data_IF_317456265830
#
_entry.id   IF_317456265830
#
_cell.length_a   1.000
_cell.length_b   1.000
_cell.length_c   1.000
_cell.angle_alpha   90.00
_cell.angle_beta   90.00
_cell.angle_gamma   90.00
#
_symmetry.space_group_name_H-M   'P 1'
#
loop_
_entity.id
_entity.type
_entity.pdbx_description
1 polymer ?
#
# COMPACT_ATOMS: atom_id res chain seq x y z
N UNK A 1 -63.55 30.52 30.04
CA UNK A 1 -62.00 31.52 29.86
C UNK A 1 -62.09 32.27 28.73
N UNK A 2 -62.28 33.25 28.28
CA UNK A 2 -61.96 33.93 26.92
C UNK A 2 -61.25 34.62 26.33
N UNK A 3 -60.19 34.35 25.80
CA UNK A 3 -59.14 35.19 25.85
C UNK A 3 -59.20 36.27 24.78
N UNK A 4 -58.89 37.51 25.49
CA UNK A 4 -58.98 38.80 24.99
C UNK A 4 -58.79 38.96 23.49
N UNK A 5 -59.41 39.92 22.33
CA UNK A 5 -59.22 39.97 21.16
C UNK A 5 -58.37 41.10 20.73
N UNK A 6 -57.84 41.80 21.67
CA UNK A 6 -57.08 42.95 21.04
C UNK A 6 -55.58 42.60 21.70
N UNK A 7 -54.53 42.30 21.24
CA UNK A 7 -53.62 42.47 20.95
C UNK A 7 -52.72 44.13 19.69
N UNK A 8 -52.62 44.54 20.09
CA UNK A 8 -51.88 45.91 19.29
C UNK A 8 -51.67 45.68 18.59
N UNK A 9 -51.44 46.38 17.17
CA UNK A 9 -50.95 45.68 16.09
C UNK A 9 -49.08 46.21 15.86
N UNK A 10 -49.16 47.58 17.05
CA UNK A 10 -47.54 47.69 16.98
C UNK A 10 -46.75 46.95 17.55
N UNK A 11 -47.53 46.44 18.49
CA UNK A 11 -47.10 45.42 19.53
C UNK A 11 -46.09 44.09 18.49
N UNK A 12 -46.87 43.74 17.64
CA UNK A 12 -46.53 42.95 16.48
C UNK A 12 -45.76 43.20 15.60
N UNK A 13 -45.51 44.57 14.96
CA UNK A 13 -44.62 44.82 13.82
C UNK A 13 -43.52 45.13 14.78
N UNK A 14 -43.59 45.94 16.18
CA UNK A 14 -42.05 46.15 16.72
C UNK A 14 -41.30 44.42 16.97
N UNK A 15 -42.06 43.74 17.53
CA UNK A 15 -41.45 42.03 17.59
C UNK A 15 -41.08 41.45 16.42
N UNK A 16 -41.66 41.59 15.55
CA UNK A 16 -41.13 41.11 14.29
C UNK A 16 -40.12 41.72 13.37
N UNK A 17 -39.71 42.80 13.68
CA UNK A 17 -38.72 43.65 13.39
C UNK A 17 -37.41 43.07 14.16
N UNK A 18 -37.52 43.07 15.18
CA UNK A 18 -36.00 42.82 16.46
C UNK A 18 -35.90 41.24 16.16
N UNK A 19 -36.56 40.11 16.07
CA UNK A 19 -36.45 38.77 15.30
C UNK A 19 -36.20 38.79 14.08
N UNK A 20 -36.43 39.35 13.52
CA UNK A 20 -35.59 39.11 11.91
C UNK A 20 -34.17 39.75 11.84
N UNK A 21 -34.11 41.03 12.34
CA UNK A 21 -32.70 41.63 13.30
C UNK A 21 -32.14 40.48 13.63
N UNK A 22 -32.38 39.77 14.83
CA UNK A 22 -31.55 38.61 15.28
C UNK A 22 -31.30 37.51 14.80
N UNK A 23 -32.17 37.13 13.89
CA UNK A 23 -31.56 35.96 12.92
C UNK A 23 -30.86 36.36 11.56
N UNK A 24 -31.22 37.59 11.42
CA UNK A 24 -30.12 38.19 10.10
C UNK A 24 -28.11 37.92 11.03
N UNK A 25 -28.65 38.86 11.92
CA UNK A 25 -27.20 39.08 12.67
C UNK A 25 -27.14 37.33 13.30
N UNK A 26 -27.98 36.58 13.85
CA UNK A 26 -27.01 34.91 14.24
C UNK A 26 -26.61 34.42 12.56
N UNK A 27 -26.94 34.51 11.33
CA UNK A 27 -27.05 34.00 10.13
C UNK A 27 -25.75 34.54 9.50
N UNK A 28 -25.47 36.07 9.57
CA UNK A 28 -23.96 36.78 9.39
C UNK A 28 -22.67 35.94 10.06
N UNK A 29 -23.05 35.82 11.86
CA UNK A 29 -22.33 35.39 12.70
C UNK A 29 -21.52 34.17 12.35
N UNK A 30 -22.83 33.23 12.18
CA UNK A 30 -22.57 31.80 11.68
C UNK A 30 -21.63 31.62 10.30
N UNK A 31 -22.01 32.31 9.50
CA UNK A 31 -21.88 32.54 8.23
C UNK A 31 -20.00 32.47 8.09
N UNK A 32 -19.99 33.52 9.04
CA UNK A 32 -18.58 34.18 8.88
C UNK A 32 -17.35 33.27 9.59
N UNK A 33 -18.06 32.46 11.38
CA UNK A 33 -17.60 31.83 11.43
C UNK A 33 -17.49 30.50 11.21
N UNK A 34 -18.03 29.59 9.93
CA UNK A 34 -18.15 28.61 9.13
C UNK A 34 -16.78 28.97 7.65
N UNK A 35 -16.87 30.07 7.31
CA UNK A 35 -15.96 30.71 6.28
C UNK A 35 -14.64 30.37 6.83
N UNK A 36 -14.55 31.20 8.20
CA UNK A 36 -13.33 31.18 8.88
C UNK A 36 -12.94 29.57 9.26
N UNK A 37 -13.70 29.13 9.81
CA UNK A 37 -13.48 27.50 10.19
C UNK A 37 -12.72 26.85 8.35
N UNK A 38 -13.55 26.48 7.14
CA UNK A 38 -13.03 26.31 6.41
C UNK A 38 -12.07 26.32 5.48
N UNK A 39 -12.31 27.72 5.67
CA UNK A 39 -10.57 28.73 5.29
C UNK A 39 -9.68 27.99 6.07
N UNK A 40 -9.18 28.24 7.66
CA UNK A 40 -8.05 27.34 8.33
C UNK A 40 -7.96 25.71 7.85
N UNK A 41 -9.43 25.03 7.84
CA UNK A 41 -9.13 23.69 7.76
C UNK A 41 -8.55 23.50 6.64
N UNK A 42 -8.83 24.32 5.51
CA UNK A 42 -8.04 24.39 3.73
C UNK A 42 -6.55 24.55 4.22
N UNK A 43 -6.48 25.83 4.70
CA UNK A 43 -4.89 25.95 4.93
C UNK A 43 -3.69 24.55 5.94
N UNK A 44 -4.36 24.19 6.89
CA UNK A 44 -4.10 23.38 7.60
C UNK A 44 -3.95 22.01 6.99
N UNK A 45 -4.33 21.43 5.90
CA UNK A 45 -4.81 20.49 4.95
C UNK A 45 -3.61 20.47 4.03
N UNK A 46 -3.22 21.74 3.31
CA UNK A 46 -2.22 22.15 2.21
C UNK A 46 -0.96 22.06 3.39
N UNK A 47 -0.97 22.87 4.52
CA UNK A 47 0.20 22.30 5.39
C UNK A 47 0.81 21.31 5.71
N UNK A 48 -0.61 20.35 6.26
CA UNK A 48 -0.40 18.79 6.72
C UNK A 48 -1.03 18.18 5.67
N UNK A 49 -0.75 17.60 4.56
CA UNK A 49 -1.43 16.54 3.79
C UNK A 49 -1.62 15.21 4.00
N UNK A 50 -2.27 14.93 5.29
CA UNK A 50 -2.33 13.47 5.84
C UNK A 50 -3.09 12.64 5.52
N UNK A 51 -4.28 13.14 4.69
CA UNK A 51 -5.00 12.31 4.37
C UNK A 51 -4.45 11.45 3.21
N UNK A 52 -5.01 9.83 3.24
CA UNK A 52 -4.41 9.12 2.16
C UNK A 52 -4.50 7.74 2.52
N UNK A 53 -3.77 6.97 1.55
CA UNK A 53 -3.23 5.89 1.99
C UNK A 53 -1.93 5.31 2.45
N UNK A 54 -1.54 4.22 3.45
CA UNK A 54 -0.13 4.04 3.86
C UNK A 54 0.33 2.68 4.38
N UNK A 55 1.24 2.83 4.37
CA UNK A 55 1.30 1.77 4.73
C UNK A 55 2.31 1.71 6.53
N UNK A 56 1.36 1.38 7.39
CA UNK A 56 1.90 1.42 8.90
C UNK A 56 3.01 0.38 8.72
N UNK A 57 4.25 0.49 9.83
CA UNK A 57 4.69 -0.67 10.42
C UNK A 57 4.77 -0.29 11.97
N UNK A 58 4.79 -1.17 12.69
CA UNK A 58 4.81 -0.96 14.08
C UNK A 58 6.05 -2.15 14.57
N UNK A 59 6.59 -1.81 15.10
CA UNK A 59 7.32 -2.56 16.31
C UNK A 59 6.50 -3.76 17.61
N UNK A 60 6.60 -4.87 17.04
CA UNK A 60 5.95 -6.06 18.03
C UNK A 60 6.97 -6.43 18.60
N UNK A 61 6.43 -7.47 20.02
CA UNK A 61 7.05 -7.93 20.96
C UNK A 61 6.66 -9.65 20.98
N UNK A 62 7.68 -10.17 19.94
CA UNK A 62 7.52 -12.00 19.41
C UNK A 62 8.71 -12.23 21.11
N UNK A 63 8.21 -13.89 21.15
CA UNK A 63 9.39 -14.73 21.71
C UNK A 63 10.52 -14.57 20.89
N UNK A 64 10.47 -14.28 20.15
CA UNK A 64 11.79 -14.24 19.56
C UNK A 64 12.54 -12.68 19.07
N UNK A 65 11.64 -11.82 19.88
CA UNK A 65 12.34 -10.46 19.82
C UNK A 65 11.75 -9.42 19.42
N UNK A 66 12.00 -8.49 18.76
CA UNK A 66 11.01 -7.43 18.21
C UNK A 66 11.24 -7.55 16.21
N UNK A 67 9.91 -7.32 16.32
CA UNK A 67 10.18 -7.86 14.80
C UNK A 67 9.14 -6.32 14.37
N UNK A 68 8.76 -6.00 12.92
CA UNK A 68 8.41 -5.10 12.65
C UNK A 68 7.30 -5.54 11.60
N UNK A 69 5.90 -5.49 12.19
CA UNK A 69 4.71 -5.70 11.44
C UNK A 69 4.21 -4.45 10.18
N UNK A 70 3.64 -4.78 9.52
CA UNK A 70 3.40 -4.01 8.27
C UNK A 70 2.06 -4.69 7.95
N UNK A 71 1.38 -3.01 7.85
CA UNK A 71 -0.05 -2.90 7.52
C UNK A 71 -0.37 -1.81 6.44
N UNK A 72 -1.63 -2.54 5.58
CA UNK A 72 -2.28 -1.22 4.92
C UNK A 72 -3.04 -0.09 6.61
N UNK A 73 -2.90 1.14 5.76
CA UNK A 73 -3.34 2.02 6.86
C UNK A 73 -4.56 2.98 6.03
N UNK A 74 -5.73 3.63 6.44
CA UNK A 74 -6.00 4.79 5.43
C UNK A 74 -6.49 6.06 6.31
N UNK A 75 -5.79 7.36 6.15
CA UNK A 75 -6.10 8.17 7.12
C UNK A 75 -6.56 9.24 6.47
N UNK A 76 -7.98 10.15 6.89
CA UNK A 76 -9.00 10.60 6.84
C UNK A 76 -8.34 12.15 7.63
N UNK A 77 -8.68 13.20 6.95
CA UNK A 77 -7.90 14.66 8.04
C UNK A 77 -9.27 15.58 7.83
N UNK A 78 -9.93 16.14 8.69
CA UNK A 78 -10.22 16.99 9.14
C UNK A 78 -9.74 18.43 10.06
N UNK A 79 -9.51 19.53 9.12
CA UNK A 79 -8.31 20.34 10.14
C UNK A 79 -7.66 19.69 10.63
N UNK A 80 -7.18 20.28 11.96
CA UNK A 80 -6.27 19.27 12.61
C UNK A 80 -6.52 18.39 13.13
N UNK A 81 -7.58 17.66 13.02
CA UNK A 81 -7.84 16.26 13.31
C UNK A 81 -7.40 15.37 12.12
N UNK A 82 -6.76 13.89 12.96
CA UNK A 82 -6.55 12.73 12.00
C UNK A 82 -7.50 11.50 12.39
N UNK A 83 -8.05 10.95 11.80
CA UNK A 83 -8.71 9.74 11.92
C UNK A 83 -8.40 8.45 10.97
N UNK A 84 -8.23 7.52 10.92
CA UNK A 84 -8.09 6.39 10.52
C UNK A 84 -8.70 4.93 10.94
N UNK A 85 -7.74 4.07 9.93
CA UNK A 85 -8.00 2.95 10.42
C UNK A 85 -6.80 1.98 10.18
N UNK A 86 -6.43 1.00 10.45
CA UNK A 86 -5.09 0.34 10.29
C UNK A 86 -5.94 -0.94 10.12
N UNK A 87 -5.75 -2.26 9.13
CA UNK A 87 -6.23 -3.55 9.03
C UNK A 87 -4.67 -4.74 8.77
N UNK A 88 -4.99 -5.55 10.60
CA UNK A 88 -3.70 -6.63 10.67
C UNK A 88 -4.69 -7.60 10.60
N UNK A 89 -4.53 -8.42 9.71
CA UNK A 89 -5.56 -9.87 9.72
C UNK A 89 -6.70 -9.45 9.71
N UNK A 90 -7.68 -9.74 10.41
CA UNK A 90 -9.32 -9.93 10.58
C UNK A 90 -9.18 -8.77 11.77
N UNK A 91 -7.98 -8.48 12.32
CA UNK A 91 -8.05 -7.09 13.05
C UNK A 91 -7.92 -5.89 12.50
N UNK A 92 -9.08 -4.60 13.10
CA UNK A 92 -8.88 -3.53 12.95
C UNK A 92 -8.73 -2.77 13.85
N UNK A 93 -7.52 -1.37 13.25
CA UNK A 93 -7.37 -0.46 14.53
C UNK A 93 -8.02 0.76 14.31
N UNK A 94 -8.80 1.50 14.88
CA UNK A 94 -9.16 3.11 14.56
C UNK A 94 -7.83 4.06 15.21
N UNK A 95 -7.65 4.82 14.68
CA UNK A 95 -6.86 5.84 15.04
C UNK A 95 -7.72 7.09 14.85
N UNK A 96 -7.11 7.87 16.46
CA UNK A 96 -7.68 9.29 16.46
C UNK A 96 -6.47 9.96 17.16
N UNK A 97 -6.52 11.12 16.10
CA UNK A 97 -5.20 12.26 16.87
C UNK A 97 -5.55 13.63 16.56
N UNK A 98 -4.49 14.70 17.01
CA UNK A 98 -4.60 15.78 16.46
C UNK A 98 -2.90 16.39 16.21
N UNK A 99 -2.69 17.02 15.19
CA UNK A 99 -2.00 17.78 14.62
C UNK A 99 -1.81 18.68 15.64
N UNK A 100 -0.25 18.95 15.98
CA UNK A 100 0.23 20.06 16.52
C UNK A 100 0.82 20.97 15.50
N UNK A 101 -0.23 22.20 14.98
CA UNK A 101 0.40 23.15 14.06
C UNK A 101 1.42 23.93 14.34
N UNK A 102 2.18 23.77 15.14
CA UNK A 102 3.73 24.75 15.82
C UNK A 102 4.65 23.53 15.26
N UNK A 103 4.51 22.33 16.87
CA UNK A 103 5.56 21.26 16.50
C UNK A 103 5.19 20.43 15.40
N UNK A 104 4.66 20.48 14.30
CA UNK A 104 4.90 19.17 13.19
C UNK A 104 4.61 17.72 13.55
N UNK A 105 3.66 17.46 14.92
CA UNK A 105 3.75 16.32 14.85
C UNK A 105 2.24 15.76 15.32
N UNK A 106 1.79 14.42 15.50
CA UNK A 106 0.36 13.72 15.31
C UNK A 106 0.20 13.01 16.77
N UNK A 107 -0.45 13.53 17.34
CA UNK A 107 -0.29 12.37 18.61
C UNK A 107 -1.80 12.49 19.03
N UNK A 108 -2.41 11.31 19.29
CA UNK A 108 -3.52 10.64 19.51
C UNK A 108 -3.54 9.19 20.06
N UNK A 109 -4.71 8.70 20.29
CA UNK A 109 -5.20 7.07 20.34
C UNK A 109 -5.40 6.30 19.47
N UNK A 110 -5.46 5.01 19.82
CA UNK A 110 -5.71 3.92 18.79
C UNK A 110 -6.54 2.73 19.20
N UNK A 111 -7.58 2.64 19.01
CA UNK A 111 -8.45 1.33 19.66
C UNK A 111 -8.64 0.23 18.69
N UNK A 112 -8.86 -1.02 19.13
CA UNK A 112 -9.59 -2.16 18.25
C UNK A 112 -10.83 -1.56 18.15
N UNK A 113 -11.56 -2.34 16.74
CA UNK A 113 -12.67 -1.92 16.20
C UNK A 113 -13.75 -2.81 16.74
N UNK A 114 -13.08 -4.11 17.31
CA UNK A 114 -13.93 -5.63 17.95
C UNK A 114 -14.24 -5.21 19.00
N UNK A 115 -15.72 -4.29 19.37
CA UNK A 115 -15.72 -4.19 21.02
C UNK A 115 -15.14 -5.39 22.34
N UNK A 116 -15.08 -6.52 21.61
CA UNK A 116 -14.36 -7.91 22.89
C UNK A 116 -12.81 -7.56 22.83
N UNK A 117 -12.31 -6.88 21.97
CA UNK A 117 -11.21 -6.92 22.16
C UNK A 117 -10.70 -5.00 22.59
N UNK A 118 -10.04 -5.44 23.82
CA UNK A 118 -9.88 -4.15 24.55
C UNK A 118 -8.58 -3.35 24.45
N UNK A 119 -8.10 -3.71 23.44
CA UNK A 119 -6.34 -2.94 22.83
C UNK A 119 -6.84 -1.87 23.00
N UNK A 120 -6.33 -0.46 23.67
CA UNK A 120 -6.08 0.58 23.97
C UNK A 120 -4.65 1.32 23.79
N UNK A 121 -4.51 2.02 23.24
CA UNK A 121 -2.79 3.08 23.04
C UNK A 121 -2.91 4.08 22.90
N UNK A 122 -2.10 4.77 22.91
CA UNK A 122 -1.59 6.02 22.39
C UNK A 122 -0.52 6.16 21.24
N UNK A 123 -0.28 7.60 20.66
CA UNK A 123 0.69 7.22 20.11
C UNK A 123 1.28 8.76 19.54
N UNK A 124 2.32 9.02 19.12
CA UNK A 124 2.90 10.22 19.03
C UNK A 124 3.68 9.78 18.03
N UNK A 125 3.60 10.93 16.51
CA UNK A 125 4.21 10.48 15.31
C UNK A 125 4.86 12.22 14.87
N UNK A 126 5.86 12.20 14.36
CA UNK A 126 6.24 13.28 13.67
C UNK A 126 6.06 13.05 12.49
N UNK A 127 5.70 14.39 11.83
CA UNK A 127 5.32 14.30 10.42
C UNK A 127 6.87 14.72 9.26
N UNK A 128 6.86 13.69 8.62
CA UNK A 128 8.15 14.20 7.84
C UNK A 128 7.59 14.96 6.58
N UNK A 129 9.36 15.83 5.38
CA UNK A 129 8.96 16.44 4.60
C UNK A 129 8.46 15.80 3.51
N UNK A 130 8.07 14.43 3.34
CA UNK A 130 7.32 13.80 2.19
C UNK A 130 6.46 13.09 3.27
N UNK A 131 5.83 13.96 4.09
CA UNK A 131 4.14 13.14 4.62
C UNK A 131 4.32 12.07 5.27
N UNK A 132 5.77 11.46 5.46
CA UNK A 132 5.40 9.88 6.32
C UNK A 132 5.40 10.45 7.79
N UNK A 133 4.82 9.81 8.67
CA UNK A 133 4.51 9.98 10.08
C UNK A 133 5.59 8.96 10.87
N UNK A 134 6.50 9.29 11.66
CA UNK A 134 7.37 8.40 12.17
C UNK A 134 7.75 9.14 13.58
N UNK A 135 7.34 8.22 14.52
CA UNK A 135 7.37 7.61 15.69
C UNK A 135 7.24 6.90 17.02
N UNK A 136 6.82 7.12 18.09
CA UNK A 136 5.72 5.90 19.01
C UNK A 136 4.34 5.38 19.17
N UNK A 137 4.31 4.56 19.72
CA UNK A 137 3.17 3.92 20.30
C UNK A 137 3.43 3.44 21.07
N UNK A 138 2.68 3.19 22.50
CA UNK A 138 2.20 2.52 23.61
C UNK A 138 0.66 2.23 24.19
N UNK A 139 0.80 1.22 24.24
CA UNK A 139 -0.80 0.38 24.36
C UNK A 139 -1.13 -0.94 25.19
N UNK A 140 -2.27 -1.16 26.50
CA UNK A 140 -2.13 -2.38 26.15
C UNK A 140 -2.22 -3.28 24.87
N UNK A 141 -1.85 -4.56 25.32
CA UNK A 141 -2.18 -5.72 24.65
C UNK A 141 -3.20 -6.81 25.53
N UNK A 142 -4.19 -6.91 24.79
CA UNK A 142 -5.24 -7.10 25.99
C UNK A 142 -4.87 -9.17 25.98
N UNK A 143 -4.34 -9.31 25.19
CA UNK A 143 -3.65 -11.00 24.73
C UNK A 143 -2.99 -12.03 26.20
N UNK A 144 -1.57 -10.52 25.87
CA UNK A 144 -0.67 -10.91 26.89
C UNK A 144 -0.67 -10.03 28.30
N UNK A 145 -1.76 -9.11 28.57
CA UNK A 145 -1.99 -8.39 29.39
C UNK A 145 -0.52 -7.48 30.38
N UNK A 146 -0.21 -6.95 29.33
CA UNK A 146 1.30 -6.04 29.34
C UNK A 146 0.61 -4.54 28.39
N UNK A 147 1.53 -4.03 28.91
CA UNK A 147 1.75 -2.67 28.52
C UNK A 147 2.63 -3.04 27.35
N UNK A 148 2.66 -2.72 26.12
CA UNK A 148 4.16 -2.51 25.37
C UNK A 148 4.19 -1.15 24.32
N UNK A 149 5.35 -0.70 24.31
CA UNK A 149 5.97 0.12 23.59
C UNK A 149 6.90 0.24 22.49
N UNK A 150 6.86 0.51 21.46
CA UNK A 150 7.87 0.30 20.22
C UNK A 150 7.47 1.65 18.97
N UNK A 151 8.43 1.19 18.69
CA UNK A 151 8.75 2.70 17.06
C UNK A 151 7.12 2.32 16.21
N UNK A 152 6.72 3.12 15.91
CA UNK A 152 5.41 3.38 14.89
C UNK A 152 5.70 4.22 13.77
N UNK A 153 5.84 3.50 12.47
CA UNK A 153 5.64 4.82 11.17
C UNK A 153 4.70 4.70 10.17
N UNK A 154 4.51 5.32 9.04
CA UNK A 154 3.95 5.11 8.65
C UNK A 154 4.38 5.74 7.54
N UNK A 155 4.35 4.71 6.14
CA UNK A 155 4.90 5.10 5.06
C UNK A 155 4.14 5.75 4.03
N UNK A 156 3.78 6.94 3.57
CA UNK A 156 2.52 7.48 2.47
C UNK A 156 2.87 6.87 0.72
N UNK A 157 1.47 5.92 0.88
CA UNK A 157 1.41 5.27 -0.58
C UNK A 157 1.73 6.90 -1.24
N UNK A 158 2.91 6.20 -2.31
CA UNK A 158 2.76 7.06 -3.25
C UNK A 158 1.51 7.03 -4.67
N UNK A 159 0.90 7.95 -4.97
CA UNK A 159 0.02 8.11 -6.39
C UNK A 159 0.77 7.43 -7.52
N UNK A 160 0.44 6.70 -7.81
CA UNK A 160 1.53 5.77 -9.10
C UNK A 160 0.61 6.18 -9.79
N UNK A 161 1.30 6.49 -11.26
CA UNK A 161 0.34 6.25 -12.75
C UNK A 161 0.64 5.04 -13.41
N UNK A 162 0.21 4.06 -13.80
CA UNK A 162 0.74 2.91 -14.38
C UNK A 162 0.55 3.14 -16.00
N UNK A 163 1.42 2.72 -17.05
CA UNK A 163 1.37 2.77 -18.26
C UNK A 163 2.15 1.84 -19.02
N UNK A 164 1.69 1.14 -20.03
CA UNK A 164 2.06 0.17 -20.55
C UNK A 164 3.43 0.58 -20.97
N UNK A 165 5.13 -0.39 -20.90
CA UNK A 165 6.24 0.09 -21.64
C UNK A 165 6.78 0.09 -22.80
N UNK A 166 6.54 1.32 -23.41
CA UNK A 166 7.41 1.96 -25.09
C UNK A 166 8.80 1.85 -25.00
N UNK A 167 9.31 2.03 -26.65
CA UNK A 167 10.56 2.60 -26.55
C UNK A 167 11.22 3.73 -25.87
N UNK A 168 10.31 4.43 -25.82
CA UNK A 168 11.11 5.95 -25.01
C UNK A 168 11.23 5.38 -23.56
N UNK A 169 10.46 4.37 -22.68
CA UNK A 169 10.20 4.22 -21.18
C UNK A 169 11.11 2.43 -21.14
N UNK A 170 11.44 2.20 -22.04
CA UNK A 170 12.20 0.75 -22.04
C UNK A 170 13.54 1.30 -20.90
N UNK A 171 14.34 2.53 -21.60
CA UNK A 171 15.51 2.49 -20.92
C UNK A 171 15.83 3.13 -19.65
N UNK A 172 14.47 3.39 -19.13
CA UNK A 172 14.15 3.63 -17.73
C UNK A 172 13.69 2.83 -16.93
N UNK A 173 13.49 1.67 -17.58
CA UNK A 173 12.91 0.10 -17.08
C UNK A 173 14.30 -0.38 -16.80
N UNK A 174 15.29 -0.46 -18.13
CA UNK A 174 16.20 -1.52 -17.82
C UNK A 174 17.21 -0.85 -17.06
N UNK A 175 17.37 0.66 -16.90
CA UNK A 175 18.28 1.06 -15.94
C UNK A 175 17.49 0.83 -14.47
N UNK A 176 16.67 0.94 -14.14
CA UNK A 176 15.93 0.03 -12.63
C UNK A 176 16.28 -1.71 -12.46
N UNK A 177 15.63 -2.03 -13.47
CA UNK A 177 16.28 -3.23 -13.59
C UNK A 177 17.96 -3.73 -13.50
N UNK A 178 18.51 -3.04 -14.20
CA UNK A 178 20.11 -3.38 -13.60
C UNK A 178 20.61 -3.06 -12.22
N UNK A 179 19.85 -2.36 -11.86
CA UNK A 179 19.97 -1.58 -10.18
C UNK A 179 19.43 -2.66 -9.73
N UNK A 180 18.28 -3.31 -9.70
CA UNK A 180 17.54 -3.98 -8.45
C UNK A 180 17.65 -5.48 -9.10
N UNK A 181 17.84 -5.90 -10.55
CA UNK A 181 18.33 -7.28 -10.49
C UNK A 181 19.05 -7.76 -11.13
N UNK A 182 20.39 -6.96 -11.22
CA UNK A 182 21.64 -7.28 -12.01
C UNK A 182 21.76 -6.88 -13.09
N UNK A 183 22.97 -6.40 -13.77
CA UNK A 183 23.58 -6.27 -15.12
C UNK A 183 23.00 -7.59 -16.23
N UNK A 184 22.17 -6.45 -17.21
CA UNK A 184 22.18 -7.94 -18.49
C UNK A 184 21.15 -9.02 -18.04
N UNK A 185 20.62 -8.66 -16.82
CA UNK A 185 19.37 -9.90 -16.54
C UNK A 185 17.92 -9.70 -17.25
N UNK A 186 17.56 -8.65 -17.85
CA UNK A 186 16.31 -8.41 -18.51
C UNK A 186 16.64 -7.30 -19.66
N UNK A 187 16.59 -8.43 -20.84
CA UNK A 187 17.41 -7.65 -21.93
C UNK A 187 15.93 -6.47 -22.60
N UNK A 188 16.37 -5.46 -23.83
CA UNK A 188 15.57 -4.51 -24.03
C UNK A 188 14.13 -5.21 -24.58
N UNK A 189 14.81 -5.65 -25.30
CA UNK A 189 13.95 -6.69 -26.43
C UNK A 189 12.54 -7.73 -25.66
N UNK A 190 13.01 -8.03 -24.31
CA UNK A 190 11.65 -8.32 -22.97
C UNK A 190 10.34 -7.69 -23.09
N UNK A 191 11.04 -6.00 -22.67
CA UNK A 191 10.32 -5.19 -22.83
C UNK A 191 9.50 -4.71 -23.56
N UNK A 192 9.78 -5.03 -25.20
CA UNK A 192 9.38 -4.39 -25.89
C UNK A 192 8.30 -5.49 -26.66
N UNK A 193 8.44 -6.65 -26.04
CA UNK A 193 7.65 -8.02 -26.15
C UNK A 193 6.20 -7.80 -26.63
N UNK A 194 5.37 -7.35 -27.49
CA UNK A 194 4.37 -7.52 -27.79
C UNK A 194 3.35 -8.90 -27.14
N UNK A 195 3.71 -10.14 -27.32
CA UNK A 195 3.48 -11.17 -26.23
C UNK A 195 3.39 -10.78 -24.77
N UNK A 196 4.12 -10.33 -24.08
CA UNK A 196 4.47 -9.90 -22.65
C UNK A 196 3.30 -8.04 -22.36
N UNK A 197 2.91 -8.84 -20.83
CA UNK A 197 2.35 -7.63 -20.50
C UNK A 197 3.60 -6.70 -19.72
N UNK A 198 3.53 -5.46 -20.18
CA UNK A 198 5.01 -4.34 -19.87
C UNK A 198 4.63 -3.48 -19.37
N UNK A 199 4.49 -3.22 -17.83
CA UNK A 199 4.10 -2.02 -17.72
C UNK A 199 4.83 -1.45 -16.69
N UNK A 200 4.86 0.32 -16.60
CA UNK A 200 5.95 0.73 -15.89
C UNK A 200 5.07 1.86 -14.53
N UNK A 201 5.41 2.03 -13.77
CA UNK A 201 4.68 2.91 -12.29
C UNK A 201 5.73 4.79 -12.86
N UNK A 202 4.63 5.45 -13.05
CA UNK A 202 5.42 7.18 -12.49
C UNK A 202 4.92 7.23 -11.33
N UNK A 203 6.22 8.03 -10.46
CA UNK A 203 5.65 8.53 -9.41
C UNK A 203 6.14 10.16 -9.87
N UNK A 204 5.21 11.30 -9.82
CA UNK A 204 5.14 12.24 -10.29
C UNK A 204 5.47 12.17 -11.64
N UNK A 205 6.91 13.01 -12.27
CA UNK A 205 7.39 12.17 -13.79
C UNK A 205 8.54 11.21 -13.86
N UNK A 206 8.76 11.00 -12.83
CA UNK A 206 9.72 9.91 -12.66
C UNK A 206 9.43 8.20 -12.77
N UNK A 207 10.32 7.58 -13.22
CA UNK A 207 9.80 6.00 -13.63
C UNK A 207 10.11 5.42 -12.04
N UNK A 208 9.81 4.88 -11.34
CA UNK A 208 9.59 4.23 -10.28
C UNK A 208 9.88 2.76 -10.17
N UNK A 209 9.13 2.10 -10.99
CA UNK A 209 9.12 0.68 -10.93
C UNK A 209 8.52 -0.05 -12.22
N UNK A 210 9.10 -1.36 -12.51
CA UNK A 210 8.21 -1.97 -13.49
C UNK A 210 7.83 -3.29 -13.39
N UNK A 211 6.61 -4.02 -13.90
CA UNK A 211 6.24 -5.41 -14.03
C UNK A 211 6.36 -5.71 -15.42
N UNK A 212 6.54 -7.22 -15.51
CA UNK A 212 6.34 -7.93 -16.44
C UNK A 212 5.32 -9.21 -16.04
N UNK A 213 4.30 -9.34 -16.63
CA UNK A 213 3.24 -10.26 -17.15
C UNK A 213 3.35 -11.09 -18.34
N UNK A 214 3.53 -12.52 -17.92
CA UNK A 214 3.01 -13.58 -19.51
C UNK A 214 2.52 -14.28 -18.82
N UNK A 215 1.71 -14.43 -20.03
CA UNK A 215 0.76 -16.09 -20.19
C UNK A 215 1.25 -17.49 -20.90
N UNK A 216 0.92 -18.33 -20.05
CA UNK A 216 1.13 -19.47 -21.09
C UNK A 216 -0.19 -20.48 -20.84
N UNK A 217 0.12 -20.85 -22.11
CA UNK A 217 -0.65 -22.73 -21.63
C UNK A 217 0.11 -23.83 -21.16
N UNK A 218 -0.36 -24.25 -20.44
CA UNK A 218 -0.09 -25.34 -19.52
C UNK A 218 1.13 -26.00 -20.34
N UNK A 219 0.85 -26.55 -21.67
CA UNK A 219 2.16 -27.56 -21.80
C UNK A 219 3.31 -26.90 -22.06
N UNK A 220 3.35 -25.22 -22.53
CA UNK A 220 4.13 -24.51 -22.60
C UNK A 220 5.11 -24.29 -21.62
N UNK A 221 4.21 -23.88 -20.52
CA UNK A 221 4.70 -23.72 -19.27
C UNK A 221 5.60 -24.95 -18.58
N UNK A 222 5.02 -25.96 -18.55
CA UNK A 222 5.51 -27.02 -18.20
C UNK A 222 6.87 -27.69 -19.25
N UNK A 223 7.31 -27.33 -20.23
CA UNK A 223 7.93 -27.16 -21.08
C UNK A 223 9.37 -26.16 -20.40
N UNK A 224 9.07 -25.20 -20.62
CA UNK A 224 9.58 -23.90 -20.33
C UNK A 224 10.40 -23.83 -18.55
N UNK A 225 9.62 -24.10 -17.61
CA UNK A 225 9.70 -23.93 -16.27
C UNK A 225 9.68 -25.56 -15.58
N UNK A 226 10.38 -26.44 -15.69
CA UNK A 226 10.46 -27.91 -15.52
C UNK A 226 10.53 -27.56 -13.70
N UNK A 227 11.76 -26.59 -13.52
CA UNK A 227 12.33 -26.33 -11.92
C UNK A 227 10.87 -25.73 -10.85
N UNK A 228 9.76 -25.51 -11.87
CA UNK A 228 8.57 -24.50 -11.07
C UNK A 228 7.92 -26.14 -10.99
N UNK A 229 7.83 -26.70 -12.31
CA UNK A 229 6.56 -27.92 -12.43
C UNK A 229 6.42 -28.91 -11.36
N UNK A 230 7.98 -29.34 -11.34
CA UNK A 230 7.87 -30.05 -10.19
C UNK A 230 8.15 -30.07 -8.90
N UNK A 231 7.86 -28.48 -8.41
CA UNK A 231 7.24 -27.99 -6.82
C UNK A 231 5.49 -27.83 -7.05
N UNK A 232 4.93 -28.40 -8.07
CA UNK A 232 3.40 -28.04 -7.74
C UNK A 232 2.70 -28.83 -8.60
N UNK A 233 3.46 -30.38 -8.45
CA UNK A 233 2.78 -31.35 -9.56
C UNK A 233 1.44 -31.85 -9.33
N UNK A 234 0.49 -31.25 -8.76
CA UNK A 234 -0.84 -31.32 -8.08
C UNK A 234 -1.66 -30.62 -8.78
N UNK A 235 -0.89 -29.46 -8.79
CA UNK A 235 -1.55 -27.95 -9.44
C UNK A 235 -1.70 -27.89 -10.46
N UNK A 236 -0.75 -28.30 -11.44
CA UNK A 236 -0.56 -27.57 -12.70
C UNK A 236 -2.07 -28.83 -13.62
N UNK A 237 -2.10 -30.12 -13.34
CA UNK A 237 -3.28 -30.50 -14.18
C UNK A 237 -4.75 -29.87 -14.53
N UNK A 238 -4.76 -28.82 -13.69
CA UNK A 238 -5.88 -28.33 -13.39
C UNK A 238 -6.47 -26.72 -13.92
N UNK A 239 -5.17 -26.40 -14.86
CA UNK A 239 -4.41 -25.18 -15.16
C UNK A 239 -4.67 -25.52 -16.38
N UNK A 240 -5.62 -24.41 -17.23
CA UNK A 240 -5.40 -24.38 -18.92
C UNK A 240 -4.31 -23.28 -18.96
N UNK A 241 -4.45 -22.34 -18.52
CA UNK A 241 -3.55 -21.45 -18.49
C UNK A 241 -2.89 -20.76 -17.51
N UNK A 242 -1.72 -20.74 -17.37
CA UNK A 242 -0.91 -20.05 -16.50
C UNK A 242 -0.25 -18.43 -16.40
N UNK A 243 -0.52 -17.56 -15.54
CA UNK A 243 -0.10 -16.01 -15.39
C UNK A 243 1.32 -16.43 -14.89
N UNK A 244 2.40 -15.62 -15.08
CA UNK A 244 3.32 -15.58 -14.41
C UNK A 244 3.70 -14.01 -14.23
N UNK A 245 3.37 -12.96 -13.11
CA UNK A 245 4.53 -12.20 -12.84
C UNK A 245 6.08 -12.46 -12.74
N UNK A 246 6.71 -12.53 -13.66
CA UNK A 246 7.97 -12.66 -13.97
C UNK A 246 9.51 -11.92 -13.45
N UNK A 247 8.61 -10.72 -13.45
CA UNK A 247 9.49 -9.53 -13.00
C UNK A 247 8.82 -8.51 -12.48
N UNK A 248 8.93 -8.15 -11.18
CA UNK A 248 8.86 -7.02 -10.48
C UNK A 248 10.12 -5.72 -9.91
N UNK A 249 10.21 -4.88 -10.28
CA UNK A 249 11.45 -4.09 -9.85
C UNK A 249 10.75 -2.37 -8.95
N UNK A 250 11.36 -2.33 -8.23
CA UNK A 250 11.01 -0.35 -8.07
C UNK A 250 12.08 -0.05 -7.30
N UNK A 251 12.62 1.40 -7.95
CA UNK A 251 13.73 2.31 -7.34
C UNK A 251 13.86 2.42 -6.12
N UNK A 252 15.02 2.33 -5.90
CA UNK A 252 15.46 2.47 -4.71
C UNK A 252 14.59 3.39 -3.29
N UNK A 253 14.35 4.19 -4.20
CA UNK A 253 14.01 5.70 -3.12
C UNK A 253 12.14 5.72 -3.80
N UNK A 254 11.78 5.05 -3.94
CA UNK A 254 10.51 4.69 -4.21
C UNK A 254 9.99 3.28 -3.45
N UNK A 255 11.09 2.41 -3.35
CA UNK A 255 10.72 0.98 -2.64
C UNK A 255 9.55 1.62 -1.05
N UNK A 256 8.80 0.69 -0.67
CA UNK A 256 7.94 0.99 0.97
C UNK A 256 6.94 1.86 0.23
N UNK A 257 6.71 2.58 -0.77
CA UNK A 257 5.75 3.48 -1.35
C UNK A 257 4.36 2.77 -1.77
N UNK A 258 4.28 1.42 -1.46
CA UNK A 258 3.22 0.90 -2.21
C UNK A 258 3.36 0.50 -3.62
N UNK A 259 4.89 0.94 -4.48
CA UNK A 259 4.63 0.95 -6.04
C UNK A 259 4.32 -0.41 -6.60
N UNK A 260 5.81 -0.99 -5.98
CA UNK A 260 5.67 -2.97 -6.41
C UNK A 260 3.91 -3.33 -6.15
N UNK A 261 3.34 -3.01 -5.08
CA UNK A 261 2.14 -3.84 -4.89
C UNK A 261 1.25 -3.41 -6.03
N UNK A 262 1.05 -1.70 -6.56
CA UNK A 262 0.38 -1.33 -7.62
C UNK A 262 0.45 -1.80 -8.96
N UNK A 263 2.13 -2.05 -9.35
CA UNK A 263 2.28 -2.80 -10.15
C UNK A 263 1.62 -4.40 -10.20
N UNK A 264 2.21 -4.99 -9.82
CA UNK A 264 1.37 -6.48 -9.49
C UNK A 264 -0.09 -6.68 -9.51
N UNK A 265 -0.42 -5.42 -8.85
CA UNK A 265 -2.41 -5.36 -9.01
C UNK A 265 -2.49 -5.71 -10.37
N UNK A 266 -1.78 -4.51 -11.02
CA UNK A 266 -2.25 -4.33 -12.24
C UNK A 266 -1.94 -5.09 -13.06
N UNK A 267 -1.23 -6.21 -13.19
CA UNK A 267 -0.56 -7.49 -13.92
C UNK A 267 -1.65 -8.54 -13.66
N UNK A 268 -1.75 -8.28 -12.29
CA UNK A 268 -2.85 -9.73 -11.87
C UNK A 268 -4.35 -9.34 -12.42
N UNK A 269 -5.18 -7.92 -12.36
CA UNK A 269 -6.12 -7.50 -13.04
C UNK A 269 -6.17 -7.82 -14.46
N UNK A 270 -4.74 -7.86 -15.22
CA UNK A 270 -4.71 -8.27 -16.47
C UNK A 270 -4.77 -9.86 -16.62
N UNK A 271 -4.58 -10.30 -15.72
CA UNK A 271 -4.82 -11.57 -16.02
C UNK A 271 -6.00 -12.46 -15.38
N UNK A 272 -6.86 -11.51 -14.29
CA UNK A 272 -8.15 -11.73 -14.35
C UNK A 272 -8.91 -11.64 -15.11
N UNK A 273 -8.75 -10.41 -16.27
CA UNK A 273 -9.40 -10.14 -17.39
C UNK A 273 -9.33 -10.93 -18.40
N UNK A 274 -8.35 -12.10 -18.71
CA UNK A 274 -8.20 -13.39 -19.40
C UNK A 274 -8.68 -14.37 -19.04
N UNK A 275 -9.07 -14.51 -17.57
CA UNK A 275 -9.59 -15.65 -17.12
C UNK A 275 -8.38 -16.71 -17.37
N UNK A 276 -7.29 -16.11 -16.35
CA UNK A 276 -5.69 -17.29 -16.34
C UNK A 276 -6.74 -17.84 -14.55
N UNK A 277 -6.39 -19.05 -15.08
CA UNK A 277 -6.43 -20.13 -14.27
C UNK A 277 -5.54 -20.54 -13.00
N UNK A 278 -4.42 -20.07 -13.23
CA UNK A 278 -3.51 -20.32 -12.21
C UNK A 278 -2.31 -18.74 -12.36
N UNK A 279 -2.20 -17.88 -11.33
CA UNK A 279 -1.06 -16.97 -11.13
C UNK A 279 0.20 -18.02 -10.23
N UNK A 280 0.92 -17.31 -11.12
CA UNK A 280 2.48 -17.49 -10.02
C UNK A 280 3.73 -15.92 -9.87
N UNK A 281 4.25 -16.16 -8.89
CA UNK A 281 5.18 -15.42 -8.76
C UNK A 281 6.60 -16.04 -8.36
N UNK A 282 7.59 -15.29 -8.81
CA UNK A 282 8.92 -15.83 -7.84
C UNK A 282 9.71 -14.44 -7.39
N UNK A 283 9.83 -14.85 -5.66
CA UNK A 283 10.73 -14.07 -5.00
C UNK A 283 11.67 -14.36 -5.27
N UNK A 284 12.94 -13.94 -5.25
CA UNK A 284 14.08 -13.74 -5.23
C UNK A 284 14.82 -13.76 -3.44
N UNK A 285 14.67 -15.24 -3.14
CA UNK A 285 15.79 -15.22 -1.46
C UNK A 285 17.24 -14.86 -1.70
N UNK A 286 17.02 -13.48 -0.72
CA UNK A 286 18.37 -12.68 -0.44
C UNK A 286 18.50 -12.74 1.10
N UNK A 287 20.00 -12.54 1.58
CA UNK A 287 20.31 -12.55 3.07
C UNK A 287 19.74 -12.38 3.60
N UNK A 288 18.39 -10.68 3.61
CA UNK A 288 17.51 -10.46 4.36
C UNK A 288 16.48 -10.19 4.00
N UNK A 289 15.84 -11.61 3.61
CA UNK A 289 14.56 -12.34 3.64
C UNK A 289 14.12 -12.34 1.54
N UNK A 290 12.83 -12.30 1.47
CA UNK A 290 12.23 -12.53 0.28
C UNK A 290 11.75 -11.53 -0.04
N UNK A 291 12.00 -10.91 -1.80
CA UNK A 291 11.54 -9.30 -1.15
C UNK A 291 10.39 -9.14 -1.41
N UNK A 292 9.76 -9.64 -2.36
CA UNK A 292 8.09 -10.53 -3.12
C UNK A 292 7.04 -10.41 -1.61
N UNK A 293 7.62 -11.51 -0.94
CA UNK A 293 6.75 -12.30 0.02
C UNK A 293 5.60 -11.09 0.60
N UNK A 294 6.04 -10.06 1.44
CA UNK A 294 5.01 -9.03 1.76
C UNK A 294 3.99 -8.76 0.41
N UNK A 295 4.13 -8.88 -0.67
CA UNK A 295 3.14 -8.36 -1.79
C UNK A 295 2.61 -9.88 -2.43
N UNK A 296 2.84 -10.64 -2.22
CA UNK A 296 2.56 -11.99 -2.97
C UNK A 296 1.54 -11.82 -1.97
N UNK A 297 1.88 -12.20 -0.44
CA UNK A 297 1.03 -12.65 0.18
C UNK A 297 -0.16 -11.61 0.33
N UNK A 298 -0.45 -10.39 -0.12
CA UNK A 298 -1.07 -9.62 0.47
C UNK A 298 -2.08 -9.46 -0.82
N UNK A 299 -1.51 -9.89 -2.03
CA UNK A 299 -2.33 -10.20 -3.01
C UNK A 299 -2.48 -11.47 -3.74
N UNK A 300 -2.87 -12.39 -2.20
CA UNK A 300 -3.66 -13.70 -2.23
C UNK A 300 -2.71 -14.90 -2.81
N UNK A 301 -1.44 -14.83 -2.79
CA UNK A 301 -0.73 -16.20 -2.72
C UNK A 301 -0.01 -16.86 -1.86
N UNK A 302 -0.28 -17.71 -1.74
CA UNK A 302 0.44 -19.12 -0.84
C UNK A 302 1.86 -18.94 -1.24
N UNK A 303 2.94 -19.36 -0.43
CA UNK A 303 3.72 -19.63 -0.66
C UNK A 303 4.28 -21.48 -0.49
N UNK A 304 4.84 -22.21 -1.62
CA UNK A 304 5.06 -23.40 -2.39
C UNK A 304 6.59 -23.85 -1.67
N UNK A 305 7.57 -23.13 -1.24
CA UNK A 305 8.56 -23.38 -1.29
C UNK A 305 9.89 -22.68 -2.07
N UNK A 306 10.92 -23.20 -1.43
CA UNK A 306 12.15 -22.36 -2.15
C UNK A 306 12.74 -23.60 -3.09
N UNK A 307 12.90 -23.13 -4.50
CA UNK A 307 13.41 -23.50 -5.72
C UNK A 307 15.10 -23.37 -5.58
N UNK A 308 16.50 -24.47 -4.69
CA UNK A 308 17.61 -23.58 -4.92
C UNK A 308 18.19 -23.83 -5.72
N UNK A 309 18.94 -22.94 -6.19
CA UNK A 309 20.30 -23.01 -7.37
C UNK A 309 19.09 -22.64 -9.22
N UNK A 310 18.36 -22.15 -8.39
CA UNK A 310 16.99 -21.44 -9.84
C UNK A 310 17.69 -20.97 -10.75
N UNK A 311 18.45 -19.79 -10.48
CA UNK A 311 19.18 -19.04 -11.62
C UNK A 311 20.25 -19.58 -12.20
N UNK A 312 20.88 -20.85 -11.66
CA UNK A 312 22.06 -21.22 -12.57
C UNK A 312 22.20 -21.07 -13.31
N UNK A 313 21.45 -21.97 -14.18
CA UNK A 313 21.91 -22.47 -15.52
C UNK A 313 21.33 -21.34 -16.41
N UNK A 314 20.53 -20.80 -16.43
CA UNK A 314 20.12 -19.35 -17.02
C UNK A 314 20.94 -18.32 -16.61
N UNK A 315 21.94 -17.94 -15.93
CA UNK A 315 22.89 -16.99 -15.53
C UNK A 315 24.16 -17.76 -16.62
N UNK A 316 24.80 -18.84 -16.45
CA UNK A 316 25.28 -19.24 -17.70
C UNK A 316 25.48 -19.31 -18.64
N UNK A 317 24.29 -19.28 -19.16
CA UNK A 317 23.39 -19.18 -20.49
C UNK A 317 23.40 -18.19 -21.58
N UNK A 318 23.05 -16.84 -20.32
CA UNK A 318 22.61 -15.61 -20.63
C UNK A 318 23.90 -14.60 -20.64
N UNK A 319 24.29 -15.38 -19.54
CA UNK A 319 25.87 -14.24 -18.80
C UNK A 319 25.73 -13.09 -18.15
N UNK A 320 24.26 -12.96 -16.78
CA UNK A 320 24.27 -11.77 -16.18
C UNK A 320 24.92 -12.09 -15.01
N UNK A 321 25.08 -10.86 -14.67
CA UNK A 321 25.48 -10.51 -13.22
C UNK A 321 24.46 -10.75 -12.03
N UNK A 322 24.25 -11.53 -10.99
CA UNK A 322 23.84 -11.34 -10.04
C UNK A 322 24.39 -10.14 -9.17
N UNK A 323 23.76 -9.56 -8.26
CA UNK A 323 23.57 -8.35 -7.18
C UNK A 323 24.20 -9.01 -6.09
N UNK A 324 23.95 -10.18 -5.87
CA UNK A 324 24.39 -11.23 -4.61
C UNK A 324 26.02 -11.63 -5.14
N UNK A 325 25.50 -12.56 -5.99
CA UNK A 325 27.01 -13.78 -6.37
C UNK A 325 27.44 -13.12 -7.00
N UNK A 326 27.70 -11.96 -7.84
CA UNK A 326 28.49 -11.41 -9.13
C UNK A 326 28.10 -11.93 -10.41
N UNK A 327 30.19 -12.51 -11.09
CA UNK A 327 29.30 -12.89 -11.80
C UNK A 327 28.94 -14.27 -12.19
N UNK A 328 28.14 -15.16 -13.17
CA UNK A 328 27.97 -16.46 -13.04
C UNK A 328 28.68 -17.48 -12.50
N UNK A 329 28.51 -18.47 -12.06
CA UNK A 329 27.00 -19.13 -11.68
C UNK A 329 26.24 -18.33 -10.70
N UNK A 330 24.95 -18.44 -11.05
CA UNK A 330 23.79 -17.03 -10.06
C UNK A 330 23.52 -18.29 -9.33
N UNK A 331 24.11 -18.36 -7.55
CA UNK A 331 23.27 -19.88 -6.49
C UNK A 331 22.26 -19.17 -6.12
N UNK A 332 21.59 -18.37 -6.03
CA UNK A 332 20.53 -17.73 -5.38
C UNK A 332 18.97 -18.83 -5.73
N UNK A 333 18.21 -19.00 -4.93
CA UNK A 333 17.20 -19.61 -4.73
C UNK A 333 16.16 -18.49 -5.27
N UNK A 334 14.79 -19.39 -5.50
CA UNK A 334 13.36 -18.40 -6.04
C UNK A 334 12.72 -18.94 -4.98
N UNK A 335 11.55 -18.72 -4.16
CA UNK A 335 10.45 -18.85 -3.48
C UNK A 335 9.49 -19.14 -4.62
N UNK A 336 8.78 -19.68 -4.44
CA UNK A 336 7.35 -20.05 -5.09
C UNK A 336 6.33 -19.51 -4.71
N UNK A 337 5.36 -18.85 -4.98
CA UNK A 337 3.90 -18.20 -5.17
C UNK A 337 3.02 -18.73 -5.92
N UNK A 338 2.09 -18.95 -5.51
CA UNK A 338 0.77 -19.31 -6.03
C UNK A 338 -0.36 -18.94 -5.28
N UNK A 339 -1.21 -18.22 -6.97
CA UNK A 339 -2.79 -18.30 -6.52
C UNK A 339 -3.32 -18.73 -7.56
N UNK A 340 -4.58 -19.26 -6.88
CA UNK A 340 -5.41 -20.26 -7.92
C UNK A 340 -6.98 -18.79 -8.41
N UNK A 341 -6.99 -18.92 -9.06
CA UNK A 341 -8.57 -18.45 -9.50
C UNK A 341 -9.86 -18.60 -8.67
N UNK A 342 -10.26 -17.91 -8.36
CA UNK A 342 -11.97 -18.70 -7.79
C UNK A 342 -12.61 -19.13 -8.76
N UNK A 343 -12.90 -20.38 -8.76
CA UNK A 343 -14.12 -21.23 -9.75
C UNK A 343 -15.52 -20.04 -9.50
N UNK A 344 -15.32 -19.33 -10.83
CA UNK A 344 -16.85 -18.93 -11.14
C UNK A 344 -18.24 -19.58 -10.85
#
# INVERSE_FOLDING_TARGET
>A
MMLDPHVPRWFVEGTTKEIVVGILGGLIVWAGASLKRFASNRIDRHRFPLAGEYISQFEDETPHGKVWVSAPAKLKQHGLNVVGVTHIGDKKWRLSGTIDPKGGYVSGVYSAENPYDRGVGNFFLTIQPDNDLVGLWSGYDSANEKISVGGYRFHKIAPVKIRNVSKESAASCMAIAESQLGKDYIPEKDFLNTNFYSVYGMVKRDAAGFAIGKIFEQQDFLNKFPKIAQRMPHALPWADTIGMISSVAVRQDYQKRGVGYSLSWHVLNHFDARNVSMMIMLGWAAPDGVHIAGIAHTLGFSEKGAIPDYWYDDSLSKGYRCPVCGDPPCHCSAVLYVRHQPAH
#
